data_IF_758325323126
#
_entry.id   IF_758325323126
#
_cell.length_a   1.000
_cell.length_b   1.000
_cell.length_c   1.000
_cell.angle_alpha   90.00
_cell.angle_beta   90.00
_cell.angle_gamma   90.00
#
_symmetry.space_group_name_H-M   'P 1'
#
loop_
_entity.id
_entity.type
_entity.pdbx_description
1 polymer ?
#
# COMPACT_ATOMS: atom_id res chain seq x y z
N UNK A 1 11.23 -15.29 17.86
CA UNK A 1 10.36 -14.50 17.95
C UNK A 1 9.45 -13.62 17.20
N UNK A 2 7.25 -14.14 18.02
CA UNK A 2 6.38 -13.22 16.90
C UNK A 2 6.99 -11.67 17.30
N UNK A 3 7.32 -10.89 16.23
CA UNK A 3 7.22 -9.63 16.68
C UNK A 3 5.36 -9.19 16.18
N UNK A 4 4.88 -8.62 17.16
CA UNK A 4 3.40 -8.37 17.20
C UNK A 4 3.58 -6.90 15.98
N UNK A 5 2.84 -6.37 15.11
CA UNK A 5 2.07 -4.92 14.80
C UNK A 5 2.48 -3.87 15.70
N UNK A 6 2.63 -3.12 15.90
CA UNK A 6 2.03 -1.65 16.64
C UNK A 6 0.63 -1.47 17.21
N UNK A 7 -0.17 -1.54 18.10
CA UNK A 7 -1.47 -1.48 17.98
C UNK A 7 -2.06 -0.48 17.56
N UNK A 8 -1.50 0.63 17.21
CA UNK A 8 -1.57 1.76 16.58
C UNK A 8 -2.16 1.29 15.04
N UNK A 9 -1.69 0.28 14.47
CA UNK A 9 -1.56 -0.18 13.43
C UNK A 9 -2.79 -0.40 13.26
N UNK A 10 -3.06 -1.68 14.10
CA UNK A 10 -3.72 -2.56 14.00
C UNK A 10 -5.33 -2.11 14.59
N UNK A 11 -5.33 -0.97 14.93
CA UNK A 11 -6.49 -0.14 15.36
C UNK A 11 -7.08 0.81 14.16
N UNK A 12 -6.30 0.77 12.82
CA UNK A 12 -6.78 1.29 11.72
C UNK A 12 -7.32 0.62 10.86
N UNK A 13 -7.01 -0.82 10.54
CA UNK A 13 -7.08 -1.88 10.16
C UNK A 13 -8.46 -2.60 10.33
N UNK A 14 -9.33 -2.97 9.75
CA UNK A 14 -10.40 -4.09 9.78
C UNK A 14 -9.98 -5.22 9.60
N UNK A 15 -8.66 -5.46 8.57
CA UNK A 15 -8.40 -6.73 9.07
C UNK A 15 -6.72 -6.61 8.93
N UNK A 16 -6.00 -7.60 9.59
CA UNK A 16 -4.12 -7.47 9.39
C UNK A 16 -4.16 -8.02 8.21
N UNK A 17 -3.98 -7.44 6.89
CA UNK A 17 -3.94 -8.12 5.62
C UNK A 17 -3.49 -7.16 4.87
N UNK A 18 -2.35 -7.42 4.11
CA UNK A 18 -1.71 -6.37 3.06
C UNK A 18 -2.80 -6.82 1.24
N UNK A 19 -2.66 -6.23 0.65
CA UNK A 19 -2.89 -6.19 -0.76
C UNK A 19 -1.70 -6.51 -1.06
N UNK A 20 -0.98 -7.49 -1.58
CA UNK A 20 -0.37 -8.00 -2.70
C UNK A 20 0.29 -7.41 -3.61
N UNK A 21 1.65 -6.79 -3.72
CA UNK A 21 2.04 -6.00 -4.90
C UNK A 21 1.83 -6.68 -6.24
N UNK A 22 1.36 -6.55 -7.39
CA UNK A 22 0.68 -7.38 -8.77
C UNK A 22 1.62 -6.22 -9.97
N UNK A 23 2.45 -6.85 -10.43
CA UNK A 23 2.86 -6.23 -11.54
C UNK A 23 2.13 -5.41 -12.33
N UNK A 24 2.53 -4.48 -13.04
CA UNK A 24 1.61 -3.46 -14.45
C UNK A 24 0.33 -3.78 -13.61
N UNK A 25 -0.66 -4.48 -12.51
CA UNK A 25 -1.88 -4.09 -11.96
C UNK A 25 -1.71 -3.26 -11.05
N UNK A 26 -1.11 -3.55 -10.28
CA UNK A 26 -0.98 -2.29 -8.99
C UNK A 26 -0.48 -1.04 -8.75
N UNK A 27 -1.31 0.00 -8.65
CA UNK A 27 -1.10 1.78 -9.22
C UNK A 27 -1.51 2.31 -7.77
N UNK A 28 -1.39 3.62 -8.03
CA UNK A 28 -1.72 4.61 -6.80
C UNK A 28 -3.34 4.45 -6.13
N UNK A 29 -4.33 4.27 -7.43
CA UNK A 29 -5.43 4.03 -7.12
C UNK A 29 -6.04 2.48 -6.44
N UNK A 30 -5.14 1.65 -6.70
CA UNK A 30 -5.31 0.57 -5.62
C UNK A 30 -4.97 0.53 -4.76
N UNK A 31 -3.75 1.34 -4.06
CA UNK A 31 -3.20 1.68 -2.62
C UNK A 31 -4.87 2.32 -1.68
N UNK A 32 -5.00 3.79 -2.53
CA UNK A 32 -5.79 4.41 -1.83
C UNK A 32 -7.33 3.61 -1.70
N UNK A 33 -7.78 2.90 -2.46
CA UNK A 33 -9.13 2.12 -2.38
C UNK A 33 -8.56 1.17 -0.97
N UNK A 34 -7.53 0.36 -1.08
CA UNK A 34 -7.17 -0.82 -0.22
C UNK A 34 -7.32 0.17 1.34
N UNK A 35 -6.53 1.23 1.22
CA UNK A 35 -6.76 2.04 2.46
C UNK A 35 -8.17 2.09 3.06
N UNK A 36 -8.59 3.00 2.38
CA UNK A 36 -10.33 3.09 1.99
C UNK A 36 -11.04 2.07 3.01
N UNK A 37 -10.58 0.60 2.58
CA UNK A 37 -11.41 -1.03 2.62
C UNK A 37 -11.12 -1.13 3.64
N UNK A 38 -9.84 -0.71 4.40
CA UNK A 38 -9.20 -1.08 5.83
C UNK A 38 -8.47 -2.00 6.19
N UNK A 39 -7.26 -1.45 4.86
CA UNK A 39 -6.67 -2.85 4.34
C UNK A 39 -5.31 -2.20 3.98
N UNK A 40 -3.97 -2.79 4.42
CA UNK A 40 -2.80 -2.31 3.79
C UNK A 40 -2.77 -2.56 2.32
N UNK A 41 -2.35 -1.34 1.71
CA UNK A 41 -2.37 -1.38 -0.28
C UNK A 41 -0.99 -1.26 -0.28
N UNK A 42 -0.46 -1.45 -1.37
CA UNK A 42 0.59 -1.85 -1.71
C UNK A 42 0.85 -1.89 -3.42
N UNK A 43 2.24 -1.40 -4.15
CA UNK A 43 2.37 -1.33 -5.52
C UNK A 43 3.89 -1.78 -5.60
N UNK A 44 4.27 -2.28 -6.44
CA UNK A 44 5.67 -2.60 -6.62
C UNK A 44 6.60 -1.38 -7.60
N UNK A 45 7.30 -0.86 -7.08
CA UNK A 45 8.12 0.52 -6.99
C UNK A 45 8.34 -0.12 -8.52
N UNK A 46 8.58 -0.52 -9.15
CA UNK A 46 8.58 -0.73 -11.11
C UNK A 46 7.75 -0.11 -11.53
N UNK A 47 6.46 -0.33 -11.21
CA UNK A 47 5.10 0.03 -11.76
C UNK A 47 5.13 1.68 -12.07
N UNK A 48 5.94 2.60 -11.84
CA UNK A 48 6.05 3.88 -11.51
C UNK A 48 7.04 4.15 -13.02
N UNK A 49 8.04 2.76 -13.40
CA UNK A 49 9.07 3.15 -14.53
C UNK A 49 10.14 4.19 -14.22
N UNK A 50 9.63 5.59 -13.80
CA UNK A 50 11.21 6.24 -13.78
C UNK A 50 11.05 6.55 -11.58
N UNK A 51 11.94 7.45 -11.44
CA UNK A 51 11.77 7.83 -10.16
C UNK A 51 11.00 8.86 -9.51
N UNK A 52 11.11 9.39 -10.62
CA UNK A 52 9.79 11.27 -10.85
C UNK A 52 8.74 10.87 -10.48
N UNK A 53 7.84 9.78 -11.47
CA UNK A 53 6.86 9.24 -11.27
C UNK A 53 6.53 8.58 -10.11
N UNK A 54 7.38 7.87 -9.39
CA UNK A 54 7.26 7.14 -8.31
C UNK A 54 6.99 8.31 -7.17
N UNK A 55 8.48 9.22 -6.98
CA UNK A 55 7.65 10.39 -6.53
C UNK A 55 6.68 11.47 -6.40
N UNK A 56 5.95 11.59 -7.91
CA UNK A 56 4.53 11.79 -7.68
C UNK A 56 3.67 10.76 -7.42
N UNK A 57 3.29 9.63 -7.24
CA UNK A 57 2.67 8.70 -6.70
C UNK A 57 3.04 9.00 -5.59
N UNK A 58 3.84 8.76 -4.71
CA UNK A 58 3.55 9.14 -3.54
C UNK A 58 3.35 10.50 -2.74
N UNK A 59 3.17 11.38 -3.58
CA UNK A 59 2.94 13.25 -3.06
C UNK A 59 1.19 12.53 -3.24
N UNK A 60 0.54 11.88 -4.12
CA UNK A 60 -0.55 11.64 -4.39
C UNK A 60 -1.56 10.87 -3.22
N UNK A 61 -0.51 9.80 -3.12
CA UNK A 61 -1.23 8.40 -2.06
C UNK A 61 -1.19 9.26 -0.23
#
# INVERSE_FOLDING_TARGET
MKKKLPKYILEQLSFPVFVSPMFLISNPETVIESCKAGVIGSFPALNARTTAELEQWMKRI
#
